data_IF_127208262114
#
_entry.id   IF_127208262114
#
_cell.length_a   1.000
_cell.length_b   1.000
_cell.length_c   1.000
_cell.angle_alpha   90.00
_cell.angle_beta   90.00
_cell.angle_gamma   90.00
#
_symmetry.space_group_name_H-M   'P 1'
#
loop_
_entity.id
_entity.type
_entity.pdbx_description
1 polymer ?
#
# COMPACT_ATOMS: atom_id res chain seq x y z
N UNK A 1 68.68 -68.06 -23.17
CA UNK A 1 67.81 -66.94 -23.81
C UNK A 1 66.88 -66.36 -23.34
N UNK A 2 66.78 -65.15 -22.98
CA UNK A 2 65.72 -64.53 -21.99
C UNK A 2 65.25 -64.05 -22.51
N UNK A 3 63.42 -63.80 -22.17
CA UNK A 3 62.50 -63.33 -23.28
C UNK A 3 62.05 -62.06 -22.15
N UNK A 4 62.25 -60.98 -23.09
CA UNK A 4 61.80 -59.51 -22.48
C UNK A 4 60.22 -59.12 -22.84
N UNK A 5 59.55 -58.92 -21.61
CA UNK A 5 58.42 -58.42 -21.72
C UNK A 5 58.31 -57.24 -22.31
N UNK A 6 57.17 -57.01 -23.85
CA UNK A 6 56.29 -55.15 -23.51
C UNK A 6 55.35 -55.05 -23.02
N UNK A 7 55.39 -54.13 -22.06
CA UNK A 7 54.16 -53.43 -21.58
C UNK A 7 54.69 -52.34 -21.55
N UNK A 8 54.34 -50.98 -22.94
CA UNK A 8 53.88 -49.74 -22.94
C UNK A 8 53.25 -49.68 -23.92
N UNK A 9 51.76 -49.33 -23.29
CA UNK A 9 50.71 -49.13 -23.95
C UNK A 9 49.34 -48.88 -23.54
N UNK A 10 49.03 -49.26 -22.60
CA UNK A 10 47.69 -49.29 -21.89
C UNK A 10 47.41 -47.81 -20.94
N UNK A 11 48.00 -47.44 -20.39
CA UNK A 11 47.81 -46.20 -19.87
C UNK A 11 47.51 -44.81 -19.86
N UNK A 12 47.61 -44.74 -21.97
CA UNK A 12 47.79 -43.60 -22.43
C UNK A 12 45.89 -43.01 -23.04
N UNK A 13 45.67 -44.60 -23.44
CA UNK A 13 44.37 -44.63 -23.91
C UNK A 13 43.37 -44.67 -22.94
N UNK A 14 43.33 -44.61 -21.37
CA UNK A 14 42.57 -45.22 -20.33
C UNK A 14 42.40 -43.39 -20.16
N UNK A 15 43.30 -42.43 -19.91
CA UNK A 15 43.41 -41.20 -19.88
C UNK A 15 42.44 -40.18 -20.54
N UNK A 16 42.95 -40.75 -22.39
CA UNK A 16 42.19 -40.42 -23.57
C UNK A 16 40.57 -40.49 -23.49
N UNK A 17 40.13 -41.69 -23.04
CA UNK A 17 38.73 -41.98 -22.85
C UNK A 17 38.25 -41.39 -21.93
N UNK A 18 38.31 -41.42 -20.83
CA UNK A 18 38.07 -40.85 -19.81
C UNK A 18 38.05 -39.38 -20.07
N UNK A 19 38.99 -38.48 -20.53
CA UNK A 19 38.87 -37.36 -20.87
C UNK A 19 37.87 -36.81 -21.92
N UNK A 20 37.92 -37.30 -22.80
CA UNK A 20 36.71 -37.46 -24.00
C UNK A 20 35.05 -37.53 -23.38
N UNK A 21 35.36 -38.89 -22.85
CA UNK A 21 33.64 -39.22 -21.98
C UNK A 21 33.31 -37.88 -20.62
N UNK A 22 34.14 -36.46 -20.30
CA UNK A 22 33.93 -35.85 -19.52
C UNK A 22 33.32 -34.61 -19.83
N UNK A 23 34.23 -34.26 -21.43
CA UNK A 23 33.25 -33.34 -22.24
C UNK A 23 32.43 -33.38 -23.06
N UNK A 24 32.11 -34.75 -22.93
CA UNK A 24 30.79 -35.12 -23.44
C UNK A 24 29.76 -34.77 -22.08
N UNK A 25 29.61 -34.73 -20.83
CA UNK A 25 28.59 -34.36 -20.01
C UNK A 25 28.32 -33.07 -19.79
N UNK A 26 29.26 -32.49 -20.19
CA UNK A 26 29.18 -30.19 -20.28
C UNK A 26 28.01 -30.65 -21.43
N UNK A 27 28.49 -30.99 -22.41
CA UNK A 27 27.44 -31.54 -23.76
C UNK A 27 26.38 -31.85 -23.82
N UNK A 28 26.20 -33.01 -23.27
CA UNK A 28 24.83 -33.62 -22.71
C UNK A 28 24.25 -32.69 -21.99
N UNK A 29 24.64 -31.99 -20.71
CA UNK A 29 23.80 -31.01 -19.53
C UNK A 29 23.85 -30.29 -20.93
N UNK A 30 24.20 -29.78 -21.68
CA UNK A 30 23.59 -28.15 -22.34
C UNK A 30 22.34 -28.37 -23.61
N UNK A 31 22.73 -30.34 -24.28
CA UNK A 31 22.10 -31.01 -24.89
C UNK A 31 20.44 -30.62 -24.38
N UNK A 32 20.67 -31.10 -23.64
CA UNK A 32 19.12 -31.91 -22.96
C UNK A 32 18.55 -30.51 -21.72
N UNK A 33 19.45 -29.47 -21.43
CA UNK A 33 18.60 -28.22 -21.17
C UNK A 33 18.31 -27.50 -22.07
N UNK A 34 18.80 -27.39 -23.22
CA UNK A 34 18.21 -26.91 -24.38
C UNK A 34 16.90 -27.33 -24.73
N UNK A 35 16.46 -28.95 -24.81
CA UNK A 35 15.39 -29.71 -24.96
C UNK A 35 14.49 -29.36 -24.14
N UNK A 36 14.57 -29.33 -22.49
CA UNK A 36 13.84 -28.63 -21.68
C UNK A 36 13.48 -27.05 -22.14
N UNK A 37 14.36 -26.16 -22.55
CA UNK A 37 13.92 -24.44 -22.76
C UNK A 37 13.07 -24.88 -24.10
N UNK A 38 12.83 -25.52 -24.58
CA UNK A 38 11.55 -25.94 -25.93
C UNK A 38 10.50 -26.41 -25.03
N UNK A 39 10.19 -27.52 -24.57
CA UNK A 39 9.25 -27.99 -24.35
C UNK A 39 8.91 -27.40 -22.54
N UNK A 40 9.43 -26.49 -21.85
CA UNK A 40 9.93 -26.35 -20.91
C UNK A 40 8.15 -26.75 -19.54
N UNK A 41 7.39 -27.16 -20.24
CA UNK A 41 6.68 -28.17 -18.90
C UNK A 41 6.25 -29.79 -19.52
N UNK A 42 5.52 -30.52 -18.29
CA UNK A 42 5.39 -32.08 -18.71
C UNK A 42 6.55 -33.34 -18.38
N UNK A 43 6.06 -34.19 -18.84
CA UNK A 43 6.78 -35.41 -18.26
C UNK A 43 8.58 -35.14 -19.21
N UNK A 44 8.29 -34.69 -20.46
CA UNK A 44 9.40 -34.70 -21.54
C UNK A 44 10.44 -33.76 -20.39
N UNK A 45 9.99 -32.43 -20.42
CA UNK A 45 10.42 -31.53 -19.68
C UNK A 45 11.33 -32.03 -18.62
N UNK A 46 10.27 -32.59 -17.58
CA UNK A 46 11.06 -32.73 -16.44
C UNK A 46 12.20 -33.85 -16.57
N UNK A 47 11.98 -34.72 -17.46
CA UNK A 47 13.12 -35.66 -18.00
C UNK A 47 14.44 -34.98 -18.50
N UNK A 48 14.24 -34.30 -19.16
CA UNK A 48 15.41 -33.81 -19.88
C UNK A 48 16.00 -32.80 -18.97
N UNK A 49 15.51 -32.08 -17.62
CA UNK A 49 16.08 -31.12 -16.90
C UNK A 49 16.56 -32.13 -15.97
N UNK A 50 16.16 -33.41 -15.12
CA UNK A 50 16.40 -33.96 -14.46
C UNK A 50 17.94 -34.55 -15.31
N UNK A 51 17.85 -35.14 -16.54
CA UNK A 51 19.04 -36.00 -16.84
C UNK A 51 20.09 -34.47 -17.34
N UNK A 52 19.61 -33.55 -17.48
CA UNK A 52 20.97 -32.03 -17.68
C UNK A 52 21.29 -31.73 -16.01
N UNK A 53 20.57 -32.35 -14.82
CA UNK A 53 21.12 -31.65 -13.71
C UNK A 53 22.14 -32.84 -13.49
N UNK A 54 21.85 -34.36 -14.07
CA UNK A 54 23.00 -35.24 -13.44
C UNK A 54 24.23 -34.81 -14.12
N UNK A 55 24.27 -34.73 -15.35
CA UNK A 55 25.27 -34.37 -16.38
C UNK A 55 25.90 -32.95 -16.25
N UNK A 56 25.49 -31.98 -15.52
CA UNK A 56 26.23 -30.91 -14.98
C UNK A 56 26.72 -31.28 -13.72
N UNK A 57 26.17 -31.68 -12.60
CA UNK A 57 26.62 -32.07 -11.41
C UNK A 57 28.16 -32.67 -11.82
N UNK A 58 28.38 -34.10 -12.68
CA UNK A 58 29.42 -34.65 -13.34
C UNK A 58 30.37 -33.63 -13.97
N UNK A 59 30.02 -32.63 -14.85
CA UNK A 59 30.97 -32.09 -15.10
C UNK A 59 30.98 -30.75 -14.03
N UNK A 60 30.61 -30.37 -13.49
CA UNK A 60 31.02 -29.38 -12.05
C UNK A 60 31.97 -30.14 -11.07
N UNK A 61 32.04 -31.60 -11.70
CA UNK A 61 33.03 -32.05 -10.32
C UNK A 61 34.09 -32.64 -11.06
N UNK A 62 34.66 -32.39 -12.32
CA UNK A 62 35.66 -32.73 -13.12
C UNK A 62 36.30 -31.20 -13.45
N UNK A 63 37.68 -31.34 -12.83
CA UNK A 63 38.87 -30.49 -12.83
C UNK A 63 39.19 -29.57 -13.88
N UNK A 64 38.56 -30.22 -15.25
CA UNK A 64 38.66 -29.79 -16.84
C UNK A 64 37.67 -28.64 -16.93
N UNK A 65 36.64 -29.13 -16.57
CA UNK A 65 35.25 -28.62 -16.79
C UNK A 65 34.58 -27.58 -15.58
N UNK A 66 34.83 -27.82 -14.42
CA UNK A 66 34.36 -27.45 -13.37
C UNK A 66 34.24 -25.77 -13.27
N UNK A 67 35.77 -25.37 -13.75
CA UNK A 67 35.73 -23.97 -13.29
C UNK A 67 36.06 -22.82 -15.18
N UNK A 68 34.90 -23.73 -16.33
CA UNK A 68 34.70 -23.22 -17.89
C UNK A 68 33.41 -22.42 -17.29
N UNK A 69 33.28 -21.17 -17.67
CA UNK A 69 32.37 -19.97 -17.44
C UNK A 69 30.85 -20.78 -17.91
N UNK A 70 30.78 -21.77 -19.09
CA UNK A 70 29.90 -22.44 -19.70
C UNK A 70 29.28 -23.36 -18.28
N UNK A 71 30.36 -23.81 -17.77
CA UNK A 71 29.89 -24.92 -16.69
C UNK A 71 29.15 -24.18 -15.40
N UNK A 72 29.62 -22.97 -15.25
CA UNK A 72 28.44 -22.11 -14.26
C UNK A 72 27.68 -21.59 -14.47
N UNK A 73 27.47 -20.69 -15.97
CA UNK A 73 25.93 -20.80 -16.46
C UNK A 73 24.83 -21.81 -16.68
N UNK A 74 25.32 -22.63 -17.55
CA UNK A 74 24.42 -23.76 -17.19
C UNK A 74 24.62 -24.30 -16.29
N UNK A 75 24.72 -24.84 -15.15
CA UNK A 75 24.20 -25.40 -13.71
C UNK A 75 23.64 -23.88 -13.43
N UNK A 76 23.49 -22.90 -13.28
CA UNK A 76 23.12 -21.70 -12.94
C UNK A 76 21.23 -21.56 -13.19
N UNK A 77 21.08 -22.02 -14.75
CA UNK A 77 20.24 -22.14 -15.43
C UNK A 77 19.57 -23.69 -15.01
N UNK A 78 20.23 -24.63 -15.24
CA UNK A 78 19.34 -26.27 -14.64
C UNK A 78 19.12 -25.94 -13.30
N UNK A 79 19.80 -25.40 -12.77
CA UNK A 79 19.19 -25.58 -11.12
C UNK A 79 18.55 -24.11 -10.86
N UNK A 80 18.39 -23.19 -11.56
CA UNK A 80 17.12 -22.09 -11.71
C UNK A 80 15.50 -22.99 -11.42
N UNK A 81 16.08 -23.37 -13.02
CA UNK A 81 14.86 -23.94 -13.30
C UNK A 81 14.22 -25.43 -12.61
N UNK A 82 15.12 -25.80 -11.76
CA UNK A 82 14.82 -27.10 -11.20
C UNK A 82 14.21 -26.71 -9.73
N UNK A 83 14.75 -25.66 -9.10
CA UNK A 83 13.49 -24.77 -8.36
C UNK A 83 12.76 -24.07 -8.19
N UNK A 84 12.28 -23.85 -9.66
CA UNK A 84 10.96 -23.62 -10.20
C UNK A 84 9.58 -24.99 -9.81
N UNK A 85 10.07 -26.32 -10.01
CA UNK A 85 9.47 -27.13 -10.69
C UNK A 85 9.39 -28.30 -8.91
N UNK A 86 10.23 -28.01 -7.76
CA UNK A 86 10.23 -28.74 -6.50
C UNK A 86 9.57 -28.63 -5.95
N UNK A 87 9.64 -29.46 -4.56
CA UNK A 87 8.72 -29.34 -3.57
C UNK A 87 9.14 -28.26 -2.56
N UNK A 88 9.20 -27.59 -1.27
CA UNK A 88 9.74 -26.21 -0.71
C UNK A 88 11.34 -26.50 -0.42
N UNK A 89 11.62 -27.35 0.43
CA UNK A 89 13.12 -27.66 1.28
C UNK A 89 13.64 -28.39 -0.25
N UNK A 90 13.86 -28.97 -0.92
CA UNK A 90 14.27 -29.19 -1.52
C UNK A 90 14.85 -27.63 -3.15
N UNK A 91 13.63 -26.76 -2.62
CA UNK A 91 13.73 -25.76 -3.89
C UNK A 91 14.60 -25.01 -2.86
N UNK A 92 15.30 -24.71 -2.19
CA UNK A 92 15.88 -23.33 -1.00
C UNK A 92 17.48 -23.64 -1.57
N UNK A 93 17.81 -24.99 -1.31
CA UNK A 93 19.19 -25.87 -1.54
C UNK A 93 18.87 -25.29 -3.14
N UNK A 94 18.36 -25.89 -4.15
CA UNK A 94 18.82 -25.44 -5.57
C UNK A 94 18.82 -24.44 -5.91
N UNK A 95 17.74 -23.33 -5.17
CA UNK A 95 17.96 -22.12 -5.60
C UNK A 95 19.11 -21.16 -5.18
N UNK A 96 19.89 -21.75 -3.66
CA UNK A 96 21.41 -21.70 -3.54
C UNK A 96 22.45 -22.17 -4.53
N UNK A 97 22.23 -22.79 -4.50
CA UNK A 97 23.07 -23.33 -5.84
C UNK A 97 23.07 -22.44 -7.24
N UNK A 98 22.21 -22.28 -7.52
CA UNK A 98 22.00 -21.72 -8.56
C UNK A 98 22.25 -20.31 -8.80
N UNK A 99 22.13 -19.37 -7.65
CA UNK A 99 22.65 -18.28 -7.23
C UNK A 99 23.78 -17.96 -7.53
N UNK A 100 24.66 -19.15 -6.80
CA UNK A 100 26.16 -19.35 -6.49
C UNK A 100 26.60 -19.36 -7.87
N UNK A 101 26.82 -20.12 -8.70
CA UNK A 101 26.97 -20.73 -9.89
C UNK A 101 26.68 -19.65 -10.80
N UNK A 102 25.40 -19.01 -10.75
CA UNK A 102 25.41 -17.91 -11.56
C UNK A 102 26.38 -15.95 -11.23
N UNK A 103 26.63 -16.14 -9.97
CA UNK A 103 27.37 -15.37 -9.63
C UNK A 103 28.85 -15.86 -10.34
N UNK A 104 29.65 -16.80 -10.07
CA UNK A 104 30.78 -17.37 -10.56
C UNK A 104 30.46 -17.52 -12.17
N UNK A 105 29.48 -17.61 -13.02
CA UNK A 105 28.77 -17.10 -14.76
C UNK A 105 29.55 -15.86 -14.93
N UNK A 106 28.51 -14.67 -14.11
CA UNK A 106 29.16 -13.06 -14.70
C UNK A 106 30.71 -13.10 -14.26
N UNK A 107 31.33 -13.37 -13.26
CA UNK A 107 32.56 -13.44 -13.27
C UNK A 107 33.72 -13.63 -14.20
N UNK A 108 33.09 -14.79 -14.65
CA UNK A 108 34.34 -16.05 -15.58
C UNK A 108 33.64 -15.28 -16.99
N UNK A 109 32.23 -15.33 -17.40
CA UNK A 109 32.16 -15.23 -18.60
C UNK A 109 32.24 -13.96 -19.04
N UNK A 110 33.71 -13.28 -19.10
CA UNK A 110 34.33 -11.98 -19.60
C UNK A 110 34.45 -11.53 -20.95
N UNK A 111 33.87 -12.64 -21.91
CA UNK A 111 33.78 -12.66 -23.64
C UNK A 111 32.06 -12.73 -23.49
N UNK A 112 31.06 -13.36 -22.94
CA UNK A 112 29.84 -12.97 -23.11
C UNK A 112 29.17 -14.34 -23.76
N UNK A 113 30.36 -15.37 -24.26
CA UNK A 113 29.72 -16.40 -24.36
C UNK A 113 28.70 -17.04 -24.59
N UNK A 114 28.85 -17.10 -22.84
CA UNK A 114 27.32 -17.86 -22.45
C UNK A 114 26.62 -16.58 -21.75
N UNK A 115 26.31 -15.27 -22.57
CA UNK A 115 24.95 -14.52 -22.28
C UNK A 115 23.74 -14.67 -21.87
N UNK A 116 23.18 -15.98 -23.01
CA UNK A 116 22.00 -16.17 -23.23
C UNK A 116 21.32 -17.09 -21.97
N UNK A 117 22.86 -18.02 -21.58
CA UNK A 117 22.54 -18.95 -20.39
C UNK A 117 22.19 -17.99 -18.79
N UNK A 118 23.30 -17.32 -18.88
CA UNK A 118 23.54 -16.42 -17.63
C UNK A 118 21.68 -15.58 -17.60
N UNK A 119 21.19 -14.89 -18.75
CA UNK A 119 20.18 -14.40 -18.97
C UNK A 119 18.95 -15.31 -18.40
N UNK A 120 18.84 -16.80 -18.89
CA UNK A 120 18.00 -17.57 -18.61
C UNK A 120 17.84 -17.95 -16.97
N UNK A 121 19.45 -17.79 -16.31
CA UNK A 121 19.81 -18.15 -15.02
C UNK A 121 19.23 -17.06 -13.86
N UNK A 122 19.13 -15.89 -14.57
CA UNK A 122 18.62 -14.90 -14.12
C UNK A 122 16.88 -15.03 -13.78
N UNK A 123 16.44 -14.89 -15.39
CA UNK A 123 14.94 -14.90 -15.28
C UNK A 123 14.47 -16.23 -14.15
N UNK A 124 15.24 -17.59 -14.89
CA UNK A 124 14.71 -18.11 -13.21
C UNK A 124 14.74 -18.40 -11.86
N UNK A 125 16.13 -17.40 -11.20
CA UNK A 125 16.07 -16.96 -10.26
C UNK A 125 15.34 -16.25 -9.75
N UNK A 126 15.13 -14.89 -10.46
CA UNK A 126 13.75 -13.92 -10.54
C UNK A 126 12.42 -14.79 -10.47
N UNK A 127 12.31 -15.77 -10.80
CA UNK A 127 10.60 -15.99 -11.03
C UNK A 127 10.58 -16.65 -9.50
N UNK A 128 11.59 -18.03 -8.86
CA UNK A 128 11.15 -18.48 -7.83
C UNK A 128 11.48 -16.84 -6.96
N UNK A 129 11.80 -16.13 -6.97
CA UNK A 129 11.85 -14.96 -5.82
C UNK A 129 10.36 -14.65 -6.09
N UNK A 130 9.65 -14.43 -7.00
CA UNK A 130 8.27 -13.79 -7.34
C UNK A 130 7.29 -14.69 -7.04
N UNK A 131 7.50 -15.68 -7.26
CA UNK A 131 6.68 -16.87 -6.87
C UNK A 131 6.49 -17.19 -5.65
N UNK A 132 7.67 -16.92 -4.79
CA UNK A 132 8.05 -17.11 -3.63
C UNK A 132 7.29 -16.07 -2.91
N UNK A 133 7.01 -14.59 -3.38
CA UNK A 133 6.97 -13.67 -2.95
C UNK A 133 5.20 -13.90 -2.98
N UNK A 134 4.95 -14.37 -4.05
CA UNK A 134 3.48 -13.95 -4.05
C UNK A 134 2.25 -15.28 -3.03
N UNK A 135 3.49 -16.19 -2.67
CA UNK A 135 3.03 -17.26 -1.91
C UNK A 135 2.98 -16.64 -0.31
N UNK A 136 3.86 -16.20 -0.12
CA UNK A 136 3.91 -15.10 1.36
C UNK A 136 3.49 -13.99 1.37
N UNK A 137 2.63 -13.70 0.04
CA UNK A 137 1.94 -12.76 0.37
C UNK A 137 0.26 -12.98 0.60
N UNK A 138 0.07 -14.09 0.04
CA UNK A 138 -1.17 -14.59 0.18
C UNK A 138 -1.15 -15.87 1.55
N UNK A 139 -0.32 -15.78 2.26
CA UNK A 139 -0.08 -16.48 3.88
C UNK A 139 0.10 -15.35 4.55
N UNK A 140 -0.39 -14.01 3.92
CA UNK A 140 -0.01 -13.30 5.29
C UNK A 140 1.08 -12.09 5.84
N UNK A 141 2.38 -13.23 4.89
CA UNK A 141 3.84 -12.72 5.41
C UNK A 141 4.30 -12.12 4.66
N UNK A 142 3.95 -10.34 5.01
CA UNK A 142 4.08 -9.36 4.10
C UNK A 142 5.59 -8.91 4.01
N UNK A 143 6.37 -9.19 5.23
CA UNK A 143 7.79 -8.69 5.11
C UNK A 143 8.38 -9.94 4.36
N UNK A 144 8.39 -11.07 4.65
CA UNK A 144 8.48 -12.26 3.74
C UNK A 144 8.09 -12.12 2.15
N UNK A 145 6.96 -11.39 1.98
CA UNK A 145 6.05 -10.74 0.79
C UNK A 145 7.65 -10.04 0.19
N UNK A 146 7.21 -8.82 0.64
CA UNK A 146 8.21 -7.76 0.30
C UNK A 146 9.61 -8.22 -0.04
N UNK A 147 10.50 -8.97 1.00
CA UNK A 147 12.03 -9.00 0.43
C UNK A 147 12.32 -9.86 -0.60
N UNK A 148 10.92 -10.85 -0.68
CA UNK A 148 11.13 -11.61 -2.21
C UNK A 148 10.93 -11.28 -3.42
N UNK A 149 9.84 -9.63 -3.34
CA UNK A 149 9.77 -8.73 -4.39
C UNK A 149 10.67 -7.82 -4.64
N UNK A 150 11.37 -7.62 -3.86
CA UNK A 150 12.59 -6.82 -3.95
C UNK A 150 13.82 -7.77 -4.51
N UNK A 151 14.09 -8.69 -4.33
CA UNK A 151 15.19 -9.98 -4.72
C UNK A 151 14.70 -9.58 -6.46
N UNK A 152 13.15 -9.96 -6.96
CA UNK A 152 13.06 -10.19 -8.00
C UNK A 152 13.24 -8.76 -8.48
N UNK A 153 13.33 -8.11 -7.88
CA UNK A 153 13.78 -6.70 -8.49
C UNK A 153 15.02 -5.93 -8.96
N UNK A 154 15.57 -6.96 -8.38
CA UNK A 154 17.08 -6.43 -8.50
C UNK A 154 17.18 -6.71 -10.20
N UNK A 155 16.98 -7.64 -10.36
CA UNK A 155 16.87 -8.53 -11.93
C UNK A 155 16.21 -8.15 -12.95
N UNK A 156 15.07 -7.18 -12.41
CA UNK A 156 13.91 -6.31 -13.36
C UNK A 156 13.47 -5.51 -12.56
N UNK A 157 14.17 -4.30 -12.57
CA UNK A 157 14.14 -3.19 -11.44
C UNK A 157 12.83 -2.31 -12.15
N UNK A 158 13.09 -1.58 -14.00
CA UNK A 158 11.63 -1.56 -14.44
C UNK A 158 10.30 -2.38 -14.84
N UNK A 159 10.02 -3.52 -13.88
CA UNK A 159 8.95 -3.79 -13.80
C UNK A 159 7.83 -3.57 -13.38
N UNK A 160 6.89 -2.58 -13.61
CA UNK A 160 5.74 -2.21 -13.47
C UNK A 160 5.06 -2.88 -12.23
N UNK A 161 4.76 -4.07 -12.43
CA UNK A 161 3.91 -5.02 -11.59
C UNK A 161 4.54 -5.60 -10.73
N UNK A 162 5.71 -5.88 -10.57
CA UNK A 162 7.06 -6.19 -9.38
C UNK A 162 7.17 -4.68 -8.50
N UNK A 163 6.84 -3.73 -9.03
CA UNK A 163 7.21 -2.64 -8.50
C UNK A 163 5.80 -1.90 -7.55
N UNK A 164 4.70 -2.55 -8.11
CA UNK A 164 3.01 -2.55 -7.48
C UNK A 164 3.15 -3.21 -6.37
N UNK A 165 3.75 -4.77 -6.88
CA UNK A 165 3.30 -6.08 -5.60
C UNK A 165 4.37 -5.61 -4.59
N UNK A 166 5.86 -5.35 -4.96
CA UNK A 166 6.52 -4.82 -3.70
C UNK A 166 6.07 -3.64 -3.03
N UNK A 167 5.29 -2.49 -3.64
CA UNK A 167 4.54 -1.41 -2.85
C UNK A 167 3.50 -2.32 -1.83
N UNK A 168 3.04 -2.62 -2.12
CA UNK A 168 1.98 -3.31 -1.64
C UNK A 168 2.04 -4.29 -0.92
N UNK A 169 3.28 -5.20 -0.69
CA UNK A 169 3.72 -6.08 0.76
C UNK A 169 4.44 -5.28 1.26
N UNK A 170 4.70 -4.03 0.99
CA UNK A 170 5.24 -3.66 1.90
C UNK A 170 4.36 -2.72 3.08
N UNK A 171 3.68 -2.26 2.10
CA UNK A 171 2.46 -1.17 2.98
C UNK A 171 1.30 -2.17 3.79
N UNK A 172 1.14 -3.18 3.60
CA UNK A 172 0.59 -4.46 4.21
C UNK A 172 1.55 -4.91 5.66
N UNK A 173 3.02 -5.15 5.24
CA UNK A 173 3.79 -5.38 6.06
C UNK A 173 4.52 -3.78 7.25
N UNK A 174 3.44 -2.70 7.11
CA UNK A 174 3.94 -1.49 7.68
C UNK A 174 4.85 -0.53 7.56
N UNK A 175 5.76 -0.96 6.65
CA UNK A 175 6.94 -0.66 6.48
C UNK A 175 6.51 0.64 4.90
N UNK A 176 6.26 1.66 5.32
CA UNK A 176 5.79 2.72 5.40
C UNK A 176 6.80 3.34 4.21
N UNK A 177 8.11 3.22 4.55
CA UNK A 177 9.23 4.02 3.82
C UNK A 177 9.50 3.48 2.12
N UNK A 178 9.67 2.14 2.76
CA UNK A 178 9.70 1.21 1.71
C UNK A 178 8.41 1.20 0.35
N UNK A 179 7.50 1.45 1.32
CA UNK A 179 6.08 1.23 0.27
C UNK A 179 6.11 2.39 -0.06
N UNK A 180 6.05 3.95 0.40
CA UNK A 180 6.05 5.34 -0.23
C UNK A 180 6.92 5.65 -1.38
N UNK A 181 8.32 5.04 -1.15
CA UNK A 181 9.44 4.83 -2.61
C UNK A 181 8.60 4.36 -3.42
N UNK A 182 7.76 2.57 -3.19
CA UNK A 182 7.36 1.95 -4.53
C UNK A 182 6.36 3.10 -5.48
N UNK A 183 5.55 3.51 -4.09
CA UNK A 183 3.89 4.34 -4.62
C UNK A 183 4.47 5.81 -5.49
N UNK A 184 5.74 6.52 -4.92
CA UNK A 184 6.07 7.66 -5.96
C UNK A 184 6.93 7.17 -6.94
N UNK A 185 7.48 6.07 -7.18
CA UNK A 185 7.82 5.27 -8.66
C UNK A 185 6.44 5.03 -9.39
N UNK A 186 5.43 4.12 -8.82
CA UNK A 186 3.79 3.73 -9.77
C UNK A 186 3.58 5.19 -10.41
N UNK A 187 3.15 6.45 -9.45
CA UNK A 187 2.61 7.81 -9.81
C UNK A 187 3.49 8.52 -11.51
N UNK A 188 4.43 7.70 -11.41
CA UNK A 188 5.50 7.54 -13.18
C UNK A 188 5.07 6.94 -13.89
N UNK A 189 4.74 5.50 -13.64
CA UNK A 189 4.42 4.52 -14.80
C UNK A 189 3.15 4.17 -15.58
N UNK A 190 2.50 3.22 -15.95
CA UNK A 190 1.77 2.68 -16.49
C UNK A 190 0.25 3.15 -15.17
N UNK A 191 0.52 2.86 -14.20
CA UNK A 191 -0.34 2.81 -13.00
C UNK A 191 -0.60 4.52 -12.60
N UNK A 192 0.05 5.30 -13.29
CA UNK A 192 -0.32 6.87 -13.13
C UNK A 192 -1.83 6.84 -13.46
N UNK A 193 -2.68 6.22 -14.15
CA UNK A 193 -3.39 5.86 -14.27
C UNK A 193 -4.76 5.23 -13.54
N UNK A 194 -3.99 4.98 -12.26
CA UNK A 194 -4.83 4.22 -11.15
C UNK A 194 -5.13 5.38 -10.15
N UNK A 195 -6.30 5.87 -9.66
CA UNK A 195 -6.91 6.62 -8.55
C UNK A 195 -6.38 5.97 -7.14
N UNK A 196 -6.59 4.59 -7.18
CA UNK A 196 -6.18 4.09 -6.16
C UNK A 196 -4.42 4.22 -5.43
N UNK A 197 -3.92 4.53 -6.13
CA UNK A 197 -2.05 4.64 -6.50
C UNK A 197 -1.80 5.96 -5.81
N UNK A 198 -2.97 6.96 -6.06
CA UNK A 198 -2.47 8.48 -5.34
C UNK A 198 -3.18 8.18 -3.80
N UNK A 199 -4.27 7.03 -3.84
CA UNK A 199 -4.91 7.51 -2.20
C UNK A 199 -4.46 6.74 -1.64
N UNK A 200 -3.12 5.65 -1.95
CA UNK A 200 -2.75 4.99 -1.20
C UNK A 200 -1.62 5.29 -0.87
N UNK A 201 -0.72 6.51 -1.46
CA UNK A 201 0.43 7.21 -1.55
C UNK A 201 0.06 8.51 -0.32
N UNK A 202 -1.43 8.97 -0.05
CA UNK A 202 -1.89 10.15 0.62
C UNK A 202 -1.62 9.00 2.25
N UNK A 203 -2.46 8.16 1.91
CA UNK A 203 -3.38 7.34 3.10
C UNK A 203 -1.86 6.58 3.66
N UNK A 204 -0.48 6.28 3.56
CA UNK A 204 1.41 6.16 2.96
C UNK A 204 1.83 7.41 4.02
N UNK A 205 1.54 8.58 3.77
CA UNK A 205 2.03 9.81 3.82
C UNK A 205 1.25 10.24 5.21
N UNK A 206 0.21 10.06 5.38
CA UNK A 206 -0.68 10.36 6.31
C UNK A 206 -0.72 9.70 7.70
N UNK A 207 -0.43 8.04 7.72
CA UNK A 207 0.20 7.23 8.69
C UNK A 207 1.85 7.24 8.89
N UNK A 208 2.58 8.03 8.14
CA UNK A 208 3.70 8.58 8.88
C UNK A 208 3.43 10.27 9.31
N UNK A 209 2.46 10.48 9.44
CA UNK A 209 2.58 11.91 9.80
C UNK A 209 2.75 13.26 9.15
N UNK A 210 3.12 12.70 7.85
CA UNK A 210 3.62 13.80 6.72
C UNK A 210 2.69 14.02 6.11
N UNK A 211 1.79 15.21 6.61
CA UNK A 211 0.50 15.60 6.47
C UNK A 211 1.04 16.76 5.10
N UNK A 212 1.93 17.16 4.80
CA UNK A 212 2.62 17.75 3.48
C UNK A 212 2.86 17.21 2.64
N UNK A 213 3.49 16.35 2.50
CA UNK A 213 3.66 15.32 1.41
C UNK A 213 2.21 14.89 1.15
N UNK A 214 1.01 13.99 2.55
CA UNK A 214 -0.29 13.84 1.43
C UNK A 214 -1.20 14.69 0.68
N UNK A 215 -0.78 16.30 1.48
CA UNK A 215 -1.33 17.04 0.40
C UNK A 215 -0.85 17.35 -0.73
N UNK A 216 0.03 17.61 -0.91
CA UNK A 216 1.00 17.39 -2.52
C UNK A 216 0.54 16.10 -3.38
N UNK A 217 0.51 14.87 -3.02
CA UNK A 217 -0.45 14.16 -4.03
C UNK A 217 -1.78 14.51 -4.00
N UNK A 218 -2.53 14.92 -3.06
CA UNK A 218 -4.31 15.08 -3.38
C UNK A 218 -3.85 15.90 -4.14
N UNK A 219 -3.41 17.15 -4.12
CA UNK A 219 -3.59 17.93 -5.21
C UNK A 219 -3.21 17.76 -6.55
N UNK A 220 -2.13 16.70 -6.90
CA UNK A 220 -1.63 15.82 -7.87
C UNK A 220 -3.09 14.96 -8.42
N UNK A 221 -3.47 14.72 -7.35
CA UNK A 221 -5.22 13.56 -7.55
C UNK A 221 -6.39 14.38 -8.22
N UNK A 222 -6.29 15.36 -7.41
CA UNK A 222 -7.56 16.54 -7.94
C UNK A 222 -7.34 16.81 -9.29
N UNK A 223 -6.00 17.50 -9.54
CA UNK A 223 -5.76 18.03 -10.75
C UNK A 223 -6.26 16.74 -12.23
N UNK A 224 -5.84 15.65 -11.79
CA UNK A 224 -5.92 14.50 -12.26
C UNK A 224 -7.00 14.39 -13.02
N UNK A 225 -7.63 14.08 -11.32
CA UNK A 225 -9.34 13.56 -11.80
C UNK A 225 -10.68 14.76 -11.19
N UNK A 226 -10.37 15.92 -11.75
CA UNK A 226 -10.93 17.19 -11.15
C UNK A 226 -12.87 16.74 -11.13
N UNK A 227 -13.22 15.70 -12.14
CA UNK A 227 -14.69 15.24 -11.63
C UNK A 227 -14.74 14.50 -10.73
N UNK A 228 -14.06 14.49 -10.01
CA UNK A 228 -14.13 13.08 -8.89
C UNK A 228 -14.56 14.06 -7.38
N UNK A 229 -15.76 14.04 -7.40
CA UNK A 229 -16.38 14.84 -6.12
C UNK A 229 -15.33 14.16 -4.33
N UNK A 230 -15.13 12.94 -4.35
CA UNK A 230 -15.06 12.90 -3.38
C UNK A 230 -13.69 12.89 -3.06
N UNK A 231 -12.98 13.12 -3.89
CA UNK A 231 -11.76 13.47 -3.87
C UNK A 231 -11.25 14.85 -3.67
N UNK A 232 -12.27 15.96 -4.65
CA UNK A 232 -12.28 17.02 -3.96
C UNK A 232 -12.82 17.39 -2.49
N UNK A 233 -14.03 16.68 -2.36
CA UNK A 233 -13.84 16.87 -0.06
C UNK A 233 -12.50 16.22 0.39
N UNK A 234 -12.02 15.36 0.39
CA UNK A 234 -10.78 14.65 0.73
C UNK A 234 -10.07 15.28 0.99
N UNK A 235 -9.70 16.46 -0.35
CA UNK A 235 -8.62 17.94 -0.41
C UNK A 235 -8.48 18.82 0.53
N UNK A 236 -10.15 18.96 0.70
CA UNK A 236 -10.44 20.35 1.53
C UNK A 236 -10.62 19.82 2.80
N UNK A 237 -10.73 18.47 3.43
CA UNK A 237 -10.85 18.29 4.47
C UNK A 237 -9.37 18.02 5.27
N UNK A 238 -8.48 17.35 4.50
CA UNK A 238 -7.19 17.11 4.70
C UNK A 238 -6.29 18.57 4.98
N UNK A 239 -7.21 19.16 3.88
CA UNK A 239 -6.57 20.83 4.12
C UNK A 239 -6.71 21.85 5.51
N UNK A 240 -8.22 21.39 5.28
CA UNK A 240 -8.70 22.19 6.94
C UNK A 240 -8.06 21.48 8.45
N UNK A 241 -7.67 19.80 7.84
CA UNK A 241 -6.74 19.33 9.15
C UNK A 241 -5.11 19.84 9.54
N UNK A 242 -4.35 20.62 8.20
CA UNK A 242 -3.49 20.81 8.26
C UNK A 242 -3.41 22.53 8.48
N UNK A 243 -4.55 23.19 9.03
CA UNK A 243 -4.47 24.42 9.07
C UNK A 243 -4.59 25.06 7.66
N UNK A 244 -4.56 24.76 6.55
CA UNK A 244 -4.39 25.54 5.49
C UNK A 244 -5.67 26.37 5.05
N UNK A 245 -6.52 27.02 6.08
CA UNK A 245 -8.04 27.51 6.21
C UNK A 245 -7.86 28.68 4.80
N UNK A 246 -7.05 29.39 4.47
CA UNK A 246 -6.50 30.73 3.46
C UNK A 246 -6.95 30.16 1.97
N UNK A 247 -6.28 28.78 2.08
CA UNK A 247 -5.82 28.02 0.39
C UNK A 247 -7.52 27.60 0.30
N UNK A 248 -8.22 26.69 1.00
CA UNK A 248 -9.44 26.33 1.22
C UNK A 248 -10.29 27.22 0.75
N UNK A 249 -10.15 28.35 1.79
CA UNK A 249 -11.13 29.43 1.21
C UNK A 249 -11.55 30.03 -0.03
N UNK A 250 -10.14 30.20 -0.48
CA UNK A 250 -9.86 30.57 -1.90
C UNK A 250 -10.69 29.34 -2.94
N UNK A 251 -10.12 28.40 -2.67
CA UNK A 251 -10.52 27.31 -3.43
C UNK A 251 -12.38 27.29 -2.97
N UNK A 252 -12.72 27.16 -2.30
CA UNK A 252 -14.09 27.00 -2.07
C UNK A 252 -14.83 28.61 -3.01
N UNK A 253 -14.23 29.90 -2.88
CA UNK A 253 -15.11 31.08 -3.76
C UNK A 253 -14.52 30.43 -4.97
N UNK A 254 -13.89 30.58 -5.48
CA UNK A 254 -13.94 29.98 -6.74
C UNK A 254 -15.18 28.74 -7.41
N UNK A 255 -14.92 27.69 -6.35
CA UNK A 255 -15.96 26.80 -6.77
C UNK A 255 -17.56 27.16 -6.35
N UNK A 256 -17.77 28.15 -5.58
CA UNK A 256 -19.10 29.04 -5.51
C UNK A 256 -19.73 29.84 -6.03
N UNK A 257 -18.44 30.39 -6.92
CA UNK A 257 -18.32 31.09 -7.76
C UNK A 257 -19.22 30.72 -9.62
N UNK A 258 -18.79 29.83 -9.61
CA UNK A 258 -18.65 28.94 -10.50
C UNK A 258 -20.11 27.48 -10.40
N UNK A 259 -20.56 27.30 -9.76
CA UNK A 259 -22.10 26.46 -9.06
C UNK A 259 -22.71 26.66 -7.81
N UNK A 260 -23.54 28.18 -7.73
CA UNK A 260 -23.95 28.65 -6.54
C UNK A 260 -24.98 28.04 -6.25
N UNK A 261 -25.58 27.35 -6.90
CA UNK A 261 -26.82 26.21 -6.04
C UNK A 261 -25.89 24.58 -5.73
N UNK A 262 -24.83 24.46 -5.24
CA UNK A 262 -23.91 23.39 -4.62
C UNK A 262 -23.57 23.36 -3.13
N UNK A 263 -24.60 23.07 -2.61
CA UNK A 263 -25.11 23.42 -1.20
C UNK A 263 -23.53 22.80 -0.58
N UNK A 264 -23.20 21.62 -1.02
CA UNK A 264 -21.40 20.80 -0.19
C UNK A 264 -20.65 21.66 -0.30
N UNK A 265 -20.22 23.07 -1.16
CA UNK A 265 -19.69 23.83 -1.32
C UNK A 265 -19.67 24.78 0.24
N UNK A 266 -20.94 25.07 -0.12
CA UNK A 266 -21.15 26.30 1.41
C UNK A 266 -21.11 25.31 2.09
N UNK A 267 -21.42 24.25 2.77
CA UNK A 267 -21.20 23.15 3.91
C UNK A 267 -19.24 23.21 4.23
N UNK A 268 -18.59 23.17 2.95
CA UNK A 268 -17.03 23.01 3.14
C UNK A 268 -17.15 24.03 3.58
N UNK A 269 -17.41 25.39 3.36
CA UNK A 269 -16.73 26.58 3.86
C UNK A 269 -17.40 26.99 5.25
N UNK A 270 -18.85 26.72 5.18
CA UNK A 270 -18.80 26.41 7.56
C UNK A 270 -17.62 25.61 7.83
N UNK A 271 -17.52 24.37 7.50
CA UNK A 271 -16.64 23.75 7.95
C UNK A 271 -15.16 24.45 8.03
N UNK A 272 -14.66 25.18 7.21
CA UNK A 272 -13.34 25.81 7.26
C UNK A 272 -13.54 26.72 8.06
N UNK A 273 -14.81 27.71 8.58
CA UNK A 273 -14.41 28.54 9.48
C UNK A 273 -15.00 28.04 10.96
N UNK A 274 -15.48 27.29 11.57
CA UNK A 274 -16.12 25.92 12.32
C UNK A 274 -14.72 25.34 12.65
N UNK A 275 -13.78 25.01 11.75
CA UNK A 275 -12.12 24.69 12.45
C UNK A 275 -11.37 25.39 12.80
N UNK A 276 -11.81 27.15 12.33
CA UNK A 276 -11.08 27.82 12.92
C UNK A 276 -11.57 28.66 14.26
N UNK A 277 -12.51 28.05 14.18
CA UNK A 277 -13.46 28.79 15.68
C UNK A 277 -14.58 29.85 15.52
N UNK A 278 -14.41 29.88 13.81
CA UNK A 278 -15.26 31.09 13.83
C UNK A 278 -16.65 31.48 13.53
N UNK A 279 -17.17 30.91 14.67
CA UNK A 279 -18.53 29.89 14.22
C UNK A 279 -19.92 31.07 13.49
N UNK A 280 -19.18 32.27 14.00
CA UNK A 280 -20.56 33.37 13.27
C UNK A 280 -20.47 33.08 11.81
N UNK A 281 -19.00 33.22 10.43
CA UNK A 281 -19.33 32.66 9.65
C UNK A 281 -19.28 31.43 9.34
N UNK A 282 -19.22 30.07 10.37
CA UNK A 282 -19.68 29.03 9.89
C UNK A 282 -21.06 29.19 9.93
N UNK A 283 -21.57 29.57 10.87
CA UNK A 283 -23.64 29.62 10.33
C UNK A 283 -23.89 30.65 9.29
N UNK A 284 -23.11 31.44 8.79
CA UNK A 284 -23.51 32.14 7.57
C UNK A 284 -23.70 31.27 6.31
N UNK A 285 -22.77 30.12 6.31
CA UNK A 285 -22.15 28.80 5.19
C UNK A 285 -23.25 28.16 5.39
N UNK A 286 -23.24 27.91 6.11
CA UNK A 286 -24.19 26.72 7.18
C UNK A 286 -25.61 27.27 6.63
N UNK A 287 -26.20 28.07 6.82
CA UNK A 287 -27.55 28.82 6.21
C UNK A 287 -27.50 28.49 4.80
N UNK A 288 -26.36 29.46 4.22
CA UNK A 288 -26.60 29.12 2.75
C UNK A 288 -26.90 27.85 2.56
N UNK A 289 -26.24 26.72 2.70
CA UNK A 289 -26.11 24.97 2.48
C UNK A 289 -28.00 24.60 2.47
N UNK A 290 -28.45 25.08 3.60
CA UNK A 290 -29.57 24.60 4.51
C UNK A 290 -30.74 25.61 3.61
N UNK A 291 -30.48 26.97 3.04
CA UNK A 291 -31.39 27.62 2.13
C UNK A 291 -31.55 27.14 1.00
N UNK A 292 -30.55 25.38 0.33
CA UNK A 292 -30.48 25.05 -1.02
C UNK A 292 -31.14 24.10 -0.45
N UNK A 293 -30.74 23.10 0.72
CA UNK A 293 -31.35 22.10 0.95
C UNK A 293 -31.42 21.88 2.40
N UNK A 294 -32.92 22.43 2.94
CA UNK A 294 -33.09 22.39 4.70
C UNK A 294 -32.93 21.27 4.85
N UNK A 295 -32.82 19.77 4.31
CA UNK A 295 -32.45 18.45 5.12
C UNK A 295 -31.29 17.57 4.72
N UNK A 296 -30.04 18.97 4.28
CA UNK A 296 -28.90 18.64 4.24
C UNK A 296 -27.99 17.93 5.66
N UNK A 297 -28.33 16.71 6.04
CA UNK A 297 -28.05 16.04 7.51
C UNK A 297 -26.67 17.41 7.87
N UNK A 298 -25.44 16.64 7.25
CA UNK A 298 -24.12 17.45 7.38
C UNK A 298 -23.99 19.19 7.74
N UNK A 299 -24.91 20.20 7.11
CA UNK A 299 -25.20 21.02 7.61
C UNK A 299 -25.56 21.36 8.94
N UNK A 300 -27.07 21.07 8.73
CA UNK A 300 -27.89 20.71 10.21
C UNK A 300 -27.59 20.27 11.33
N UNK A 301 -26.85 19.23 11.61
CA UNK A 301 -25.61 18.63 12.64
C UNK A 301 -24.55 19.99 12.96
N UNK A 302 -23.54 20.68 11.96
CA UNK A 302 -22.94 20.83 12.01
C UNK A 302 -23.20 23.13 12.98
N UNK A 303 -24.23 22.95 11.93
CA UNK A 303 -25.38 24.61 12.45
C UNK A 303 -25.13 24.00 13.79
N UNK A 304 -25.95 22.79 14.26
CA UNK A 304 -26.17 22.78 15.93
C UNK A 304 -24.75 22.67 16.50
N UNK A 305 -23.79 22.17 15.82
CA UNK A 305 -22.77 22.10 16.51
C UNK A 305 -22.27 23.47 17.03
N UNK A 306 -22.10 24.39 16.14
CA UNK A 306 -21.79 25.84 16.24
C UNK A 306 -21.84 26.78 16.86
N UNK A 307 -23.33 26.65 17.01
CA UNK A 307 -24.31 27.52 17.68
C UNK A 307 -23.94 26.71 19.31
N UNK A 308 -24.01 25.37 19.79
CA UNK A 308 -24.25 25.06 21.00
C UNK A 308 -22.70 25.19 21.58
N UNK A 309 -21.76 24.92 20.63
CA UNK A 309 -20.07 25.15 21.50
C UNK A 309 -19.62 26.26 22.01
N UNK A 310 -20.06 27.45 21.46
CA UNK A 310 -20.24 28.43 22.66
C UNK A 310 -20.94 28.51 24.34
N UNK A 311 -22.25 28.01 23.48
CA UNK A 311 -23.32 27.48 25.24
C UNK A 311 -22.58 26.72 25.78
N UNK A 312 -22.00 26.06 25.57
CA UNK A 312 -20.88 24.84 26.51
C UNK A 312 -20.29 25.35 27.31
N UNK A 313 -19.05 26.05 26.35
CA UNK A 313 -18.20 27.24 27.17
C UNK A 313 -18.69 28.16 28.28
N UNK A 314 -19.59 28.84 28.29
CA UNK A 314 -20.41 29.31 28.72
C UNK A 314 -21.19 28.93 30.18
N UNK A 315 -21.90 27.45 29.76
CA UNK A 315 -22.43 26.76 31.28
C UNK A 315 -21.54 26.37 31.97
N UNK A 316 -20.39 25.74 31.35
CA UNK A 316 -19.13 25.10 31.86
C UNK A 316 -18.36 26.42 32.99
N UNK A 317 -17.72 27.47 32.52
CA UNK A 317 -17.73 28.49 32.87
C UNK A 317 -18.54 29.33 33.61
N UNK A 318 -19.87 29.04 33.82
CA UNK A 318 -20.91 29.55 34.91
C UNK A 318 -20.20 29.02 36.56
N UNK A 319 -20.69 27.69 35.93
CA UNK A 319 -20.47 26.32 37.21
C UNK A 319 -19.75 26.57 37.83
N UNK A 320 -18.36 26.79 37.44
CA UNK A 320 -17.00 27.18 38.28
C UNK A 320 -17.00 28.42 39.06
N UNK A 321 -18.48 29.07 38.71
CA UNK A 321 -18.60 30.87 39.49
C UNK A 321 -18.09 30.01 40.95
N UNK A 322 -17.92 31.14 42.24
CA UNK A 322 -17.84 31.06 43.73
C UNK A 322 -19.71 31.50 43.84
N UNK A 323 -19.96 31.26 45.09
CA UNK A 323 -21.91 31.41 45.35
C UNK A 323 -21.45 32.75 45.42
N UNK A 324 -20.61 33.77 45.74
CA UNK A 324 -21.02 35.07 45.41
C UNK A 324 -21.32 35.81 44.53
N UNK A 325 -21.36 35.19 43.43
CA UNK A 325 -21.32 35.59 42.21
C UNK A 325 -22.77 35.21 41.48
N UNK A 326 -23.62 34.79 42.11
CA UNK A 326 -24.91 34.22 41.98
C UNK A 326 -25.65 35.57 40.64
N UNK A 327 -25.36 36.36 40.17
CA UNK A 327 -26.36 37.15 39.87
C UNK A 327 -25.73 36.67 38.13
N UNK A 328 -24.53 36.86 38.26
CA UNK A 328 -23.11 36.50 36.84
C UNK A 328 -23.65 34.81 36.14
N UNK A 329 -23.91 34.09 37.43
CA UNK A 329 -23.99 32.40 37.22
C UNK A 329 -25.59 32.77 36.94
N UNK A 330 -26.60 33.01 37.08
CA UNK A 330 -27.60 33.30 36.30
C UNK A 330 -27.96 33.64 35.02
N UNK A 331 -27.00 34.72 35.02
CA UNK A 331 -27.42 35.58 33.52
C UNK A 331 -26.22 34.67 32.62
N UNK A 332 -25.38 33.86 33.07
CA UNK A 332 -24.43 33.16 32.24
C UNK A 332 -25.21 31.91 31.67
N UNK A 333 -25.99 31.27 32.76
CA UNK A 333 -27.01 29.71 32.83
C UNK A 333 -28.02 30.69 31.51
N UNK A 334 -28.53 31.08 31.33
CA UNK A 334 -30.26 31.94 30.45
C UNK A 334 -29.28 32.16 29.64
N UNK A 335 -28.02 32.87 29.10
CA UNK A 335 -27.65 33.24 27.74
C UNK A 335 -26.95 31.50 27.27
N UNK A 336 -26.37 30.76 28.10
CA UNK A 336 -26.13 29.21 27.40
C UNK A 336 -27.62 28.95 26.51
N UNK A 337 -28.89 28.51 28.28
CA UNK A 337 -30.50 27.66 27.45
C UNK A 337 -30.33 28.26 26.26
N UNK A 338 -30.16 29.90 26.16
CA UNK A 338 -30.78 30.58 24.89
C UNK A 338 -30.33 30.42 23.55
N UNK A 339 -28.87 29.65 23.72
CA UNK A 339 -28.12 29.34 22.45
C UNK A 339 -28.39 27.79 22.26
N UNK A 340 -28.39 27.26 23.46
CA UNK A 340 -29.15 25.50 23.29
C UNK A 340 -30.35 25.53 22.43
N UNK A 341 -31.55 26.55 22.99
CA UNK A 341 -32.39 26.86 22.16
C UNK A 341 -32.76 26.98 20.83
N UNK A 342 -31.51 28.00 20.50
CA UNK A 342 -31.36 28.46 18.96
C UNK A 342 -30.77 27.22 18.11
N UNK A 343 -30.15 26.35 18.83
CA UNK A 343 -29.27 24.65 18.59
C UNK A 343 -30.10 24.07 18.21
N UNK A 344 -31.54 23.42 19.12
CA UNK A 344 -32.22 22.12 19.16
C UNK A 344 -33.04 22.24 17.82
N UNK A 345 -33.37 23.15 17.02
CA UNK A 345 -34.70 22.60 15.78
C UNK A 345 -33.26 22.13 14.55
N UNK A 346 -32.51 22.56 14.63
CA UNK A 346 -30.94 21.91 13.54
C UNK A 346 -30.75 20.90 13.77
N UNK A 347 -30.23 20.51 15.67
CA UNK A 347 -29.97 19.27 15.64
C UNK A 347 -31.24 18.00 15.59
N UNK A 348 -32.64 18.16 16.29
CA UNK A 348 -33.82 18.00 15.59
C UNK A 348 -33.79 17.67 14.44
N UNK A 349 -33.76 18.12 13.31
CA UNK A 349 -33.88 17.93 11.96
C UNK A 349 -32.92 17.27 11.64
N UNK A 350 -31.36 17.32 12.14
CA UNK A 350 -30.17 16.14 11.72
C UNK A 350 -30.30 14.76 12.52
N UNK A 351 -31.41 15.00 13.02
CA UNK A 351 -31.83 13.41 13.94
C UNK A 351 -32.63 12.53 13.42
N UNK A 352 -33.89 13.47 12.67
CA UNK A 352 -35.20 13.10 11.54
C UNK A 352 -34.57 12.52 10.50
N UNK A 353 -33.33 13.11 9.50
CA UNK A 353 -32.62 13.11 8.56
C UNK A 353 -31.77 11.62 8.58
N UNK A 354 -31.30 11.42 9.67
CA UNK A 354 -30.79 10.12 10.11
C UNK A 354 -30.76 9.84 11.78
N UNK A 355 -32.10 9.31 12.00
CA UNK A 355 -31.96 8.78 13.25
C UNK A 355 -30.98 7.68 13.97
N UNK A 356 -29.88 7.01 12.94
CA UNK A 356 -29.05 6.41 13.40
C UNK A 356 -28.03 7.22 13.62
N UNK A 357 -27.88 8.24 13.40
CA UNK A 357 -26.78 9.04 13.83
C UNK A 357 -26.31 9.37 15.38
N UNK A 358 -25.01 8.00 15.96
CA UNK A 358 -25.17 8.62 17.27
C UNK A 358 -24.15 10.10 17.53
N UNK A 359 -23.70 10.88 16.61
CA UNK A 359 -23.16 12.03 16.59
C UNK A 359 -24.42 12.95 16.76
N UNK A 360 -25.32 12.87 15.93
CA UNK A 360 -26.72 14.10 15.50
C UNK A 360 -27.51 13.42 17.21
N UNK A 361 -27.76 12.14 18.42
CA UNK A 361 -28.12 11.82 19.37
C UNK A 361 -27.33 12.09 20.23
N UNK A 362 -26.00 12.40 20.36
CA UNK A 362 -25.33 12.87 21.40
C UNK A 362 -25.00 14.44 21.57
N UNK A 363 -25.03 15.15 20.43
CA UNK A 363 -25.47 16.29 20.43
C UNK A 363 -27.19 17.26 20.88
N UNK A 364 -28.13 15.75 20.38
CA UNK A 364 -29.08 16.58 20.99
C UNK A 364 -29.27 16.69 22.46
N UNK A 365 -28.73 15.16 23.00
CA UNK A 365 -28.82 14.89 24.40
C UNK A 365 -27.83 16.24 25.25
N UNK A 366 -26.70 16.40 24.62
CA UNK A 366 -26.32 17.58 25.10
C UNK A 366 -26.65 19.15 25.04
N UNK A 367 -27.46 19.09 24.15
CA UNK A 367 -28.61 20.23 23.94
C UNK A 367 -29.34 20.52 25.51
N UNK A 368 -30.15 18.98 25.27
CA UNK A 368 -31.43 18.88 26.54
C UNK A 368 -30.46 18.72 28.20
N UNK A 369 -29.43 18.27 28.70
CA UNK A 369 -28.26 18.36 29.49
C UNK A 369 -28.26 20.13 29.70
N UNK A 370 -27.56 20.98 28.54
CA UNK A 370 -27.40 21.96 29.06
C UNK A 370 -28.85 22.99 28.92
N UNK A 371 -29.78 22.46 28.38
CA UNK A 371 -31.31 23.21 29.08
C UNK A 371 -31.95 22.39 30.43
N UNK A 372 -31.54 21.52 31.06
CA UNK A 372 -31.96 20.77 32.23
C UNK A 372 -32.64 19.66 32.38
N UNK A 373 -33.22 19.65 30.36
CA UNK A 373 -33.80 18.22 30.42
C UNK A 373 -33.72 16.99 30.75
N UNK A 374 -33.57 16.69 32.13
CA UNK A 374 -33.43 15.46 32.19
C UNK A 374 -34.08 14.54 31.60
N UNK A 375 -35.50 14.14 31.38
CA UNK A 375 -36.24 13.35 30.92
C UNK A 375 -35.50 13.10 29.50
N UNK A 376 -35.73 14.18 29.02
CA UNK A 376 -35.49 14.23 27.44
C UNK A 376 -33.59 13.75 26.99
N UNK A 377 -33.06 14.42 27.69
CA UNK A 377 -31.73 13.73 27.92
C UNK A 377 -31.60 11.99 28.14
N UNK A 378 -32.12 11.46 29.10
CA UNK A 378 -32.44 10.20 29.35
C UNK A 378 -33.16 9.18 27.92
N UNK A 379 -34.48 10.03 27.56
CA UNK A 379 -34.80 9.57 26.63
C UNK A 379 -33.41 9.43 25.26
N UNK A 380 -33.11 9.98 25.18
CA UNK A 380 -31.82 9.66 23.51
C UNK A 380 -30.88 9.31 24.25
N UNK A 381 -30.29 9.31 25.65
CA UNK A 381 -29.42 8.08 25.79
C UNK A 381 -29.51 6.42 25.74
N UNK A 382 -31.17 6.43 26.10
CA UNK A 382 -31.96 4.96 25.83
C UNK A 382 -31.74 4.72 24.05
N UNK A 383 -32.17 5.44 23.41
CA UNK A 383 -31.69 5.71 21.61
C UNK A 383 -30.43 5.05 21.27
N UNK A 384 -29.10 5.91 22.01
CA UNK A 384 -28.08 5.92 21.59
C UNK A 384 -27.82 4.22 22.39
N UNK A 385 -28.17 4.03 23.16
CA UNK A 385 -27.91 2.55 23.66
C UNK A 385 -28.82 1.40 22.87
N UNK A 386 -29.34 1.21 22.20
CA UNK A 386 -30.28 0.71 21.20
C UNK A 386 -29.40 0.42 20.15
N UNK A 387 -28.51 1.62 19.59
CA UNK A 387 -27.72 1.34 18.15
C UNK A 387 -26.26 0.22 18.92
N UNK A 388 -26.06 0.79 19.81
CA UNK A 388 -24.90 -0.15 20.07
C UNK A 388 -25.13 -1.67 20.19
N UNK A 389 -26.50 -2.29 20.08
CA UNK A 389 -26.88 -3.63 20.38
C UNK A 389 -26.68 -4.17 18.99
#
# INVERSE_FOLDING_TARGET
>A
MKTKYVIASVFTLVVSTTAMAQKSELATAKTEYDKYTVVRTGKIAQTSLGTAKESIDKAAANDKTAQLPQTYALKAAIYGSLANDTTQQSRENLITTAQDAYKKAQDADTKGENKKLIDDAKIQIANYQLNKGVKDYQSGKYDLAYTAFDNYRQSFPEDTNAILYTGLAAANAKNNDAAISNYKKLVTTKYSKSLGVYQDLVTLYLQKKDTASAIKVMDEATKKYPKNAELAKREIELNIQAGNKKEVTQKLETAIANDPKNKALYYYAGLTYSSAKDYAKAQEYYQKALDIDPNYFEANLNMGFVIMSPAIDIFNSANKLPANKQKEYLAAIAKSNAMFTKAEPYILKATEVNPTSVDALNNLKTVYIGKKEDAKAAAVQKRIDALKK
#
